data_IF_393684843579
#
_entry.id   IF_393684843579
#
_cell.length_a   1.000
_cell.length_b   1.000
_cell.length_c   1.000
_cell.angle_alpha   90.00
_cell.angle_beta   90.00
_cell.angle_gamma   90.00
#
_symmetry.space_group_name_H-M   'P 1'
#
loop_
_entity.id
_entity.type
_entity.pdbx_description
1 polymer ?
#
# COMPACT_ATOMS: atom_id res chain seq x y z
N UNK A 1 19.48 3.44 -25.90
CA UNK A 1 20.69 4.06 -26.25
C UNK A 1 21.38 3.20 -25.24
N UNK A 2 21.76 1.96 -25.44
CA UNK A 2 22.26 1.44 -24.44
C UNK A 2 23.97 1.69 -24.55
N UNK A 3 24.27 1.93 -23.02
CA UNK A 3 25.51 2.81 -22.67
C UNK A 3 26.52 1.55 -22.97
N UNK A 4 27.67 1.78 -23.24
CA UNK A 4 29.04 0.50 -23.84
C UNK A 4 30.33 1.75 -22.79
N UNK A 5 31.18 0.98 -22.36
CA UNK A 5 32.39 1.36 -22.48
C UNK A 5 33.19 0.85 -23.83
N UNK A 6 34.37 2.10 -23.90
CA UNK A 6 35.01 2.17 -24.83
C UNK A 6 36.25 1.32 -24.57
N UNK A 7 36.97 0.20 -25.97
CA UNK A 7 37.71 -0.55 -26.06
C UNK A 7 39.25 0.30 -26.25
N UNK A 8 39.26 1.32 -26.41
CA UNK A 8 40.38 1.89 -26.44
C UNK A 8 41.52 1.82 -25.31
N UNK A 9 42.32 1.28 -25.52
CA UNK A 9 43.49 1.34 -24.57
C UNK A 9 43.92 2.85 -24.17
N UNK A 10 43.55 3.07 -22.92
CA UNK A 10 44.29 4.53 -22.28
C UNK A 10 45.22 4.65 -22.56
N UNK A 11 46.51 5.86 -22.56
CA UNK A 11 47.86 5.88 -23.36
C UNK A 11 48.43 5.71 -21.82
N UNK A 12 47.93 5.92 -20.66
CA UNK A 12 48.58 5.30 -19.52
C UNK A 12 48.84 3.94 -18.80
N UNK A 13 48.25 2.73 -19.77
CA UNK A 13 48.54 1.87 -19.66
C UNK A 13 48.91 1.00 -21.12
N UNK A 14 49.72 1.66 -21.55
CA UNK A 14 50.80 1.92 -22.83
C UNK A 14 52.14 1.06 -22.49
N UNK A 15 52.27 -0.30 -23.04
CA UNK A 15 53.62 -0.47 -22.53
C UNK A 15 53.10 -1.72 -21.65
N UNK A 16 52.32 -1.76 -20.74
CA UNK A 16 51.97 -2.39 -19.64
C UNK A 16 51.02 -3.65 -19.97
N UNK A 17 49.88 -3.55 -20.90
CA UNK A 17 48.89 -4.68 -21.35
C UNK A 17 49.01 -4.36 -22.99
N UNK A 18 48.46 -5.70 -23.40
CA UNK A 18 48.47 -5.54 -24.73
C UNK A 18 46.71 -4.60 -24.94
N UNK A 19 46.69 -4.32 -26.39
CA UNK A 19 45.76 -3.50 -26.49
C UNK A 19 44.41 -4.27 -27.09
N UNK A 20 45.07 -5.54 -27.57
CA UNK A 20 43.68 -6.39 -27.31
C UNK A 20 43.33 -7.41 -27.07
N UNK A 21 43.83 -7.23 -25.78
CA UNK A 21 43.68 -8.34 -24.50
C UNK A 21 42.88 -6.93 -24.18
N UNK A 22 43.03 -6.20 -23.59
CA UNK A 22 42.24 -4.63 -23.08
C UNK A 22 40.72 -4.74 -24.21
N UNK A 23 40.52 -4.64 -25.23
CA UNK A 23 40.11 -4.63 -25.87
C UNK A 23 38.46 -6.01 -25.97
N UNK A 24 39.45 -7.14 -25.34
CA UNK A 24 38.68 -8.49 -25.09
C UNK A 24 37.95 -8.47 -24.10
N UNK A 25 38.57 -8.07 -22.82
CA UNK A 25 38.07 -7.75 -21.82
C UNK A 25 37.12 -6.75 -21.61
N UNK A 26 37.16 -5.59 -22.15
CA UNK A 26 36.33 -4.57 -22.28
C UNK A 26 34.99 -5.19 -23.31
N UNK A 27 35.16 -5.52 -24.48
CA UNK A 27 33.90 -6.40 -24.84
C UNK A 27 33.23 -7.24 -24.33
N UNK A 28 33.79 -7.92 -23.39
CA UNK A 28 33.38 -8.96 -22.14
C UNK A 28 32.21 -8.39 -21.41
N UNK A 29 32.86 -7.20 -20.71
CA UNK A 29 32.25 -6.31 -19.91
C UNK A 29 30.97 -6.03 -20.01
N UNK A 30 31.19 -5.55 -21.35
CA UNK A 30 29.98 -4.58 -22.62
C UNK A 30 28.96 -5.46 -22.69
N UNK A 31 29.65 -7.12 -23.30
CA UNK A 31 28.42 -8.06 -23.07
C UNK A 31 27.43 -8.71 -21.88
N UNK A 32 28.36 -8.81 -20.75
CA UNK A 32 27.75 -8.90 -19.63
C UNK A 32 26.55 -8.26 -18.96
N UNK A 33 27.43 -6.74 -19.12
CA UNK A 33 25.98 -5.52 -18.91
C UNK A 33 24.74 -5.58 -19.73
N UNK A 34 24.97 -5.94 -21.23
CA UNK A 34 23.76 -5.85 -21.96
C UNK A 34 23.02 -6.84 -21.97
N UNK A 35 24.00 -8.12 -20.86
CA UNK A 35 22.98 -9.23 -20.56
C UNK A 35 21.89 -8.68 -19.04
N UNK A 36 22.34 -8.18 -18.37
CA UNK A 36 22.27 -7.60 -17.45
C UNK A 36 21.00 -6.62 -17.27
N UNK A 37 21.10 -5.65 -17.85
CA UNK A 37 20.27 -4.73 -18.75
C UNK A 37 19.05 -5.09 -19.32
N UNK A 38 19.19 -6.28 -20.06
CA UNK A 38 18.10 -6.95 -20.73
C UNK A 38 16.84 -7.94 -19.79
N UNK A 39 15.87 -6.98 -19.45
CA UNK A 39 14.24 -7.04 -19.06
C UNK A 39 14.02 -8.53 -19.63
N UNK A 40 14.33 -9.44 -19.25
CA UNK A 40 13.85 -10.77 -18.96
C UNK A 40 11.97 -10.74 -18.95
N UNK A 41 10.84 -11.67 -19.65
CA UNK A 41 10.26 -12.00 -19.44
C UNK A 41 9.58 -12.37 -18.07
N UNK A 42 10.40 -13.24 -17.75
CA UNK A 42 10.64 -13.79 -16.05
C UNK A 42 10.18 -12.49 -15.21
N UNK A 43 11.18 -11.60 -15.17
CA UNK A 43 11.03 -9.98 -14.31
C UNK A 43 10.04 -9.25 -14.85
N UNK A 44 9.26 -9.22 -15.77
CA UNK A 44 8.19 -8.96 -16.05
C UNK A 44 7.16 -9.17 -15.75
N UNK A 45 6.77 -10.91 -15.48
CA UNK A 45 5.86 -11.82 -14.96
C UNK A 45 6.07 -11.98 -13.20
N UNK A 46 7.16 -11.59 -12.38
CA UNK A 46 7.38 -11.55 -11.41
C UNK A 46 6.56 -9.66 -10.52
N UNK A 47 7.25 -9.01 -11.58
CA UNK A 47 6.50 -7.69 -10.98
C UNK A 47 4.92 -7.26 -10.98
N UNK A 48 4.84 -8.41 -12.74
CA UNK A 48 3.30 -8.03 -12.39
C UNK A 48 2.62 -9.25 -11.43
N UNK A 49 3.16 -10.33 -11.17
CA UNK A 49 2.39 -11.11 -10.10
C UNK A 49 2.69 -9.94 -9.22
N UNK A 50 3.89 -9.76 -8.63
CA UNK A 50 3.76 -8.35 -7.26
C UNK A 50 2.87 -7.34 -7.13
N UNK A 51 2.51 -6.78 -8.57
CA UNK A 51 1.89 -5.58 -8.52
C UNK A 51 0.07 -6.30 -8.43
N UNK A 52 -0.20 -7.33 -8.89
CA UNK A 52 -1.67 -8.10 -7.98
C UNK A 52 -1.70 -8.46 -6.85
N UNK A 53 -0.46 -9.20 -6.38
CA UNK A 53 -0.57 -9.85 -5.05
C UNK A 53 -0.76 -8.61 -4.33
N UNK A 54 -0.44 -7.21 -4.17
CA UNK A 54 -0.07 -6.34 -3.30
C UNK A 54 -1.63 -5.92 -3.60
N UNK A 55 -1.98 -5.16 -4.75
CA UNK A 55 -3.80 -5.11 -4.78
C UNK A 55 -4.38 -6.14 -4.04
N UNK A 56 -4.37 -7.69 -4.49
CA UNK A 56 -5.14 -8.39 -3.44
C UNK A 56 -4.69 -8.31 -1.99
N UNK A 57 -4.03 -8.29 -1.65
CA UNK A 57 -3.83 -8.13 -0.20
C UNK A 57 -4.66 -6.67 -0.05
N UNK A 58 -4.48 -5.55 -0.55
CA UNK A 58 -4.83 -4.25 -0.17
C UNK A 58 -6.82 -4.87 -0.07
N UNK A 59 -7.57 -5.31 -0.97
CA UNK A 59 -8.79 -5.50 -1.22
C UNK A 59 -9.43 -6.34 0.12
N UNK A 60 -8.45 -7.44 -0.04
CA UNK A 60 -9.48 -8.04 1.20
C UNK A 60 -8.53 -7.90 2.35
N UNK A 61 -7.30 -6.80 2.97
CA UNK A 61 -7.68 -6.13 3.83
C UNK A 61 -9.14 -4.89 4.22
N UNK A 62 -9.26 -4.15 3.55
CA UNK A 62 -10.47 -3.43 3.15
C UNK A 62 -11.56 -4.34 3.23
N UNK A 63 -11.73 -5.04 2.65
CA UNK A 63 -13.32 -6.41 3.03
C UNK A 63 -13.23 -6.83 4.29
N UNK A 64 -12.01 -7.34 5.27
CA UNK A 64 -12.37 -7.43 6.65
C UNK A 64 -12.99 -6.42 6.94
N UNK A 65 -12.04 -5.45 6.92
CA UNK A 65 -12.14 -4.14 7.64
C UNK A 65 -13.62 -3.34 7.84
N UNK A 66 -13.84 -3.15 7.03
CA UNK A 66 -15.45 -3.45 6.39
C UNK A 66 -16.30 -4.19 6.62
N UNK A 67 -16.38 -5.53 6.88
CA UNK A 67 -17.09 -6.04 7.79
C UNK A 67 -16.93 -6.21 8.99
N UNK A 68 -16.08 -5.61 9.91
CA UNK A 68 -15.91 -6.00 11.08
C UNK A 68 -17.00 -4.18 11.45
N UNK A 69 -16.34 -3.55 10.88
CA UNK A 69 -17.56 -2.30 11.25
C UNK A 69 -18.57 -2.25 11.29
N UNK A 70 -19.21 -3.15 10.17
CA UNK A 70 -20.34 -3.14 9.60
C UNK A 70 -21.14 -3.76 11.27
N UNK A 71 -20.46 -5.28 11.81
CA UNK A 71 -20.79 -6.03 12.78
C UNK A 71 -20.72 -4.78 14.10
N UNK A 72 -19.83 -4.00 14.09
CA UNK A 72 -19.99 -2.75 15.47
C UNK A 72 -21.38 -2.17 15.12
N UNK A 73 -21.39 -1.56 14.01
CA UNK A 73 -22.94 -0.75 14.05
C UNK A 73 -23.74 -1.63 14.38
N UNK A 74 -24.01 -2.68 13.61
CA UNK A 74 -24.96 -3.88 14.44
C UNK A 74 -25.07 -4.14 15.56
N UNK A 75 -24.24 -4.18 16.49
CA UNK A 75 -23.67 -4.45 18.22
C UNK A 75 -24.72 -2.81 18.66
N UNK A 76 -23.68 -1.89 18.29
CA UNK A 76 -24.11 -0.46 18.80
C UNK A 76 -25.91 -0.41 18.74
N UNK A 77 -26.36 -0.59 17.57
CA UNK A 77 -27.77 -0.58 17.48
C UNK A 77 -28.50 -1.12 18.51
N UNK A 78 -27.86 -2.50 18.29
CA UNK A 78 -28.29 -3.67 19.58
C UNK A 78 -28.68 -3.06 20.54
N UNK A 79 -27.59 -2.29 21.22
CA UNK A 79 -27.36 -2.16 22.33
C UNK A 79 -27.65 -0.49 22.55
N UNK A 80 -28.35 0.23 21.49
CA UNK A 80 -28.77 1.11 21.83
C UNK A 80 -30.46 1.34 22.01
N UNK A 81 -30.60 0.16 21.21
CA UNK A 81 -32.08 -0.16 21.79
C UNK A 81 -32.65 -1.05 23.57
N UNK A 82 -31.81 -1.78 23.57
CA UNK A 82 -31.59 -2.31 24.82
C UNK A 82 -30.95 -1.93 26.02
N UNK A 83 -30.47 -0.98 26.39
CA UNK A 83 -29.40 -0.59 27.40
C UNK A 83 -29.68 1.23 27.16
N UNK A 84 -29.26 1.77 26.19
CA UNK A 84 -28.91 3.16 25.83
C UNK A 84 -30.27 4.02 26.14
N UNK A 85 -31.05 3.52 25.14
CA UNK A 85 -32.52 4.06 24.75
C UNK A 85 -33.35 4.34 26.40
N UNK A 86 -33.58 2.49 27.30
CA UNK A 86 -34.39 2.75 27.95
C UNK A 86 -33.73 3.69 29.31
N UNK A 87 -32.53 4.06 29.23
CA UNK A 87 -31.93 5.33 30.10
C UNK A 87 -31.78 6.79 29.72
N UNK A 88 -32.76 6.82 28.74
CA UNK A 88 -32.48 8.03 27.91
C UNK A 88 -30.97 8.62 27.29
N UNK A 89 -30.19 7.47 27.26
CA UNK A 89 -28.75 7.96 26.23
C UNK A 89 -29.04 7.55 24.86
N UNK A 90 -28.08 8.17 24.05
CA UNK A 90 -28.15 7.30 22.70
C UNK A 90 -26.53 7.50 21.95
N UNK A 91 -26.15 6.46 21.48
CA UNK A 91 -24.71 6.53 21.75
C UNK A 91 -24.87 6.40 20.44
N UNK A 92 -24.32 7.60 19.42
CA UNK A 92 -23.85 7.69 18.05
C UNK A 92 -22.75 6.56 17.32
N UNK A 93 -22.91 6.36 16.36
CA UNK A 93 -22.02 5.26 15.72
C UNK A 93 -20.55 5.58 15.60
N UNK A 94 -19.28 5.37 16.32
CA UNK A 94 -18.23 6.56 16.08
C UNK A 94 -17.57 6.54 14.52
N UNK A 95 -18.43 5.82 13.29
CA UNK A 95 -17.54 5.51 12.02
C UNK A 95 -18.56 6.73 11.56
N UNK A 96 -19.25 7.82 12.41
CA UNK A 96 -20.18 8.70 11.31
C UNK A 96 -18.94 10.03 12.13
N UNK A 97 -18.22 9.34 13.15
CA UNK A 97 -17.31 10.63 14.15
C UNK A 97 -15.69 10.41 13.27
N UNK A 98 -15.42 9.13 12.06
CA UNK A 98 -14.38 8.90 11.35
C UNK A 98 -13.35 8.17 12.65
N UNK A 99 -14.45 7.44 13.40
CA UNK A 99 -13.67 6.12 14.96
C UNK A 99 -12.47 7.04 15.40
N UNK A 100 -12.74 8.45 15.39
CA UNK A 100 -12.21 9.23 16.67
C UNK A 100 -12.65 9.48 18.18
N UNK A 101 -13.86 9.09 18.13
CA UNK A 101 -14.75 9.25 19.27
C UNK A 101 -15.73 8.94 19.20
N UNK A 102 -16.01 7.91 20.57
CA UNK A 102 -17.85 7.41 20.91
C UNK A 102 -18.11 8.82 21.52
N UNK A 103 -19.58 9.14 20.77
CA UNK A 103 -20.42 9.99 21.36
C UNK A 103 -21.67 9.63 22.28
N UNK A 104 -22.03 10.76 23.52
CA UNK A 104 -23.45 9.71 23.35
C UNK A 104 -24.31 11.23 24.02
N UNK A 105 -25.35 11.03 23.65
CA UNK A 105 -26.18 11.75 23.45
C UNK A 105 -27.34 11.67 24.57
N UNK A 106 -28.08 13.04 25.51
CA UNK A 106 -29.44 12.22 25.80
C UNK A 106 -30.23 12.81 25.19
N UNK A 107 -31.52 11.78 25.55
CA UNK A 107 -32.33 11.48 24.86
C UNK A 107 -33.40 12.71 25.45
N UNK A 108 -33.17 14.06 25.60
CA UNK A 108 -34.08 14.87 26.40
C UNK A 108 -35.42 14.41 25.27
N UNK A 109 -36.82 14.50 26.28
CA UNK A 109 -37.97 14.08 26.27
C UNK A 109 -38.42 15.78 26.45
N UNK A 110 -38.76 16.40 25.00
CA UNK A 110 -38.82 17.73 25.22
C UNK A 110 -40.69 17.33 25.25
N UNK A 111 -41.33 17.17 26.46
CA UNK A 111 -42.77 17.63 26.89
C UNK A 111 -42.70 17.87 28.62
N UNK A 112 -42.74 19.33 28.83
CA UNK A 112 -43.65 19.99 29.50
C UNK A 112 -42.59 20.99 29.77
N UNK A 113 -43.21 22.07 28.68
CA UNK A 113 -43.53 23.93 28.62
C UNK A 113 -45.13 23.86 28.12
N UNK A 114 -45.88 23.53 28.20
CA UNK A 114 -47.46 24.04 28.65
C UNK A 114 -47.70 23.86 30.37
N UNK A 115 -48.57 25.43 30.51
CA UNK A 115 -48.78 25.94 31.82
C UNK A 115 -47.49 26.49 32.61
N UNK A 116 -47.80 28.00 32.72
CA UNK A 116 -49.01 29.01 32.87
C UNK A 116 -48.32 30.48 32.43
#
# INVERSE_FOLDING_TARGET
>A
MVVKFSTKLPPELQGRLDADEFALIITKLNEIYAKAEQITCESVFENVIGFFSCYLAHLCITFQYDKSLKLVSNYLKEQNEKVFIPHGLFVIDPIERGLRVIEISELSNVTHSSSN
#
